data_IF_991992220440
#
_entry.id   IF_991992220440
#
_cell.length_a   1.000
_cell.length_b   1.000
_cell.length_c   1.000
_cell.angle_alpha   90.00
_cell.angle_beta   90.00
_cell.angle_gamma   90.00
#
_symmetry.space_group_name_H-M   'P 1'
#
loop_
_entity.id
_entity.type
_entity.pdbx_description
1 polymer ?
#
# COMPACT_ATOMS: atom_id res chain seq x y z
N UNK A 1 20.52 0.17 4.42
CA UNK A 1 21.21 -0.88 3.38
C UNK A 1 22.53 -0.53 4.03
N UNK A 2 23.53 -1.79 4.24
CA UNK A 2 24.51 -1.99 4.81
C UNK A 2 25.64 -1.23 4.73
N UNK A 3 25.96 -0.37 3.65
CA UNK A 3 26.71 0.37 2.98
C UNK A 3 26.21 1.66 2.94
N UNK A 4 25.38 2.43 3.10
CA UNK A 4 24.86 3.64 2.97
C UNK A 4 24.46 4.39 1.82
N UNK A 5 24.75 3.51 1.01
CA UNK A 5 23.65 4.19 -0.22
C UNK A 5 22.22 3.34 -0.07
N UNK A 6 21.62 4.47 -0.87
CA UNK A 6 20.31 4.59 -1.26
C UNK A 6 20.35 3.26 -2.68
N UNK A 7 19.66 2.33 -2.38
CA UNK A 7 19.39 1.20 -3.22
C UNK A 7 17.88 1.02 -3.46
N UNK A 8 17.68 1.04 -4.82
CA UNK A 8 15.70 0.94 -5.27
C UNK A 8 14.78 0.31 -3.75
N UNK A 9 14.17 0.63 -3.86
CA UNK A 9 13.80 0.18 -2.54
C UNK A 9 11.87 0.45 -3.35
N UNK A 10 10.98 -0.40 -2.84
CA UNK A 10 9.75 -0.40 -3.08
C UNK A 10 8.76 -0.65 -2.04
N UNK A 11 8.23 0.19 -1.83
CA UNK A 11 6.54 -0.16 -1.34
C UNK A 11 6.03 -0.85 -1.79
N UNK A 12 5.51 -2.07 -0.91
CA UNK A 12 4.63 -2.78 -0.89
C UNK A 12 3.40 -2.67 -0.31
N UNK A 13 2.23 -2.65 -1.06
CA UNK A 13 0.98 -2.49 -0.08
C UNK A 13 0.35 -3.73 -0.49
N UNK A 14 -0.42 -4.10 0.40
CA UNK A 14 -1.07 -5.60 0.84
C UNK A 14 -2.55 -5.27 1.54
N UNK A 15 -3.75 -5.56 1.30
CA UNK A 15 -5.06 -5.74 1.16
C UNK A 15 -5.91 -6.77 1.77
N UNK A 16 -6.18 -7.39 3.20
CA UNK A 16 -6.81 -8.42 3.27
C UNK A 16 -8.04 -8.17 3.63
N UNK A 17 -9.18 -8.88 3.32
CA UNK A 17 -10.61 -9.25 4.36
C UNK A 17 -10.90 -10.07 4.27
N UNK A 18 -11.18 -10.91 5.89
CA UNK A 18 -12.02 -12.03 6.08
C UNK A 18 -10.45 -13.19 5.97
N UNK A 19 -9.66 -13.26 6.26
CA UNK A 19 -8.07 -13.32 5.99
C UNK A 19 -7.23 -14.24 4.69
N UNK A 20 -7.94 -13.52 3.89
CA UNK A 20 -7.92 -13.18 2.41
C UNK A 20 -7.06 -12.34 1.78
N UNK A 21 -5.73 -12.48 1.00
CA UNK A 21 -5.43 -11.33 0.32
C UNK A 21 -6.61 -10.68 -0.92
N UNK A 22 -6.81 -10.07 -0.74
CA UNK A 22 -7.66 -8.99 -2.36
C UNK A 22 -7.08 -8.16 -2.70
N UNK A 23 -5.60 -7.86 -2.40
CA UNK A 23 -4.97 -7.50 -3.80
C UNK A 23 -3.54 -7.02 -3.21
N UNK A 24 -2.50 -6.82 -4.03
CA UNK A 24 -1.13 -6.07 -3.62
C UNK A 24 -1.08 -4.97 -5.06
N UNK A 25 -0.28 -4.41 -4.52
CA UNK A 25 0.13 -2.99 -5.56
C UNK A 25 1.86 -2.43 -4.85
N UNK A 26 2.95 -2.22 -5.95
CA UNK A 26 4.18 -2.05 -5.64
C UNK A 26 4.09 -0.69 -5.87
N UNK A 27 4.98 0.21 -5.09
CA UNK A 27 4.82 1.90 -5.11
C UNK A 27 6.32 2.51 -4.75
N UNK A 28 6.58 3.24 -5.99
CA UNK A 28 8.07 3.68 -5.61
C UNK A 28 8.07 5.02 -4.74
N UNK A 29 7.98 4.21 -3.51
CA UNK A 29 7.98 5.44 -1.90
C UNK A 29 8.59 4.95 -1.58
N UNK A 30 9.25 5.54 -0.97
CA UNK A 30 10.15 5.66 0.69
C UNK A 30 8.88 5.24 1.75
N UNK A 31 7.97 6.14 2.23
CA UNK A 31 7.11 5.87 2.91
C UNK A 31 5.66 5.83 2.64
N UNK A 32 4.80 5.47 3.44
CA UNK A 32 3.45 4.95 3.30
C UNK A 32 2.64 6.43 3.09
N UNK A 33 2.88 7.57 3.18
CA UNK A 33 1.78 8.62 3.04
C UNK A 33 1.77 8.51 1.23
N UNK A 34 0.49 8.38 0.97
CA UNK A 34 0.05 8.80 -0.53
C UNK A 34 -0.08 7.57 -1.26
N UNK A 35 0.68 6.31 -0.62
CA UNK A 35 0.70 4.66 -0.87
C UNK A 35 -0.57 4.68 -1.00
N UNK A 36 -1.87 4.67 -0.12
CA UNK A 36 -2.75 4.19 0.27
C UNK A 36 -4.02 4.78 -1.21
N UNK A 37 -4.09 5.87 -1.77
CA UNK A 37 -5.38 6.34 -2.79
C UNK A 37 -4.89 5.44 -3.78
N UNK A 38 -3.43 5.10 -4.40
CA UNK A 38 -3.74 4.88 -5.29
C UNK A 38 -3.75 2.84 -5.25
N UNK A 39 -3.60 2.67 -4.33
CA UNK A 39 -3.53 1.06 -3.70
C UNK A 39 -4.99 1.07 -3.95
N UNK A 40 -5.63 1.59 -3.33
CA UNK A 40 -7.44 1.86 -3.17
C UNK A 40 -8.15 1.97 -4.77
N UNK A 41 -7.24 2.40 -5.62
CA UNK A 41 -7.99 2.33 -7.29
C UNK A 41 -7.52 1.59 -7.61
N UNK A 42 -6.19 0.90 -7.74
CA UNK A 42 -5.88 -0.51 -8.24
C UNK A 42 -6.91 -1.45 -7.98
N UNK A 43 -7.39 -1.42 -5.77
CA UNK A 43 -8.12 -2.68 -6.10
C UNK A 43 -9.70 -2.39 -6.56
N UNK A 44 -9.93 -1.33 -6.59
CA UNK A 44 -11.54 -1.12 -7.72
C UNK A 44 -11.23 -1.63 -8.96
N UNK A 45 -10.26 -1.49 -9.69
CA UNK A 45 -9.48 -1.77 -10.91
C UNK A 45 -10.04 -3.75 -11.30
N UNK A 46 -9.83 -4.11 -10.12
CA UNK A 46 -9.98 -5.18 -10.18
C UNK A 46 -11.49 -5.87 -9.53
N UNK A 47 -11.89 -5.15 -9.08
CA UNK A 47 -13.52 -5.33 -8.94
C UNK A 47 -13.61 -5.56 -7.37
N UNK A 48 -12.49 -5.14 -6.71
CA UNK A 48 -12.27 -5.06 -5.48
C UNK A 48 -13.11 -3.49 -4.23
N UNK A 49 -13.69 -3.79 -3.86
CA UNK A 49 -14.32 -2.66 -3.13
C UNK A 49 -14.37 -2.41 -1.70
N UNK A 50 -13.68 -2.59 -0.77
CA UNK A 50 -14.04 -2.98 0.74
C UNK A 50 -15.43 -1.28 1.70
N UNK A 51 -16.25 -2.08 2.26
CA UNK A 51 -16.77 -0.96 2.43
C UNK A 51 -16.17 0.11 3.58
N UNK A 52 -15.29 -0.34 4.55
CA UNK A 52 -14.37 -0.03 5.26
C UNK A 52 -12.89 0.04 5.59
N UNK A 53 -11.91 0.93 5.16
CA UNK A 53 -10.86 0.99 5.05
C UNK A 53 -9.94 1.08 6.60
N UNK A 54 -9.06 -0.08 6.55
CA UNK A 54 -8.11 0.16 8.16
C UNK A 54 -7.46 0.13 7.90
N UNK A 55 -6.10 0.87 7.87
CA UNK A 55 -4.50 1.05 7.75
C UNK A 55 -4.19 1.43 9.13
N UNK A 56 -2.28 1.48 8.70
CA UNK A 56 -1.75 2.29 9.26
C UNK A 56 -2.00 3.47 10.14
N UNK A 57 -1.38 4.06 11.12
CA UNK A 57 -1.38 5.81 11.21
C UNK A 57 -0.27 6.41 10.07
N UNK A 58 0.65 5.61 9.90
CA UNK A 58 1.58 5.96 8.94
C UNK A 58 0.91 6.46 7.18
N UNK A 59 -0.06 6.27 7.15
CA UNK A 59 -1.18 6.69 5.92
C UNK A 59 -2.01 8.08 6.36
N UNK A 60 -1.74 8.39 7.71
CA UNK A 60 -2.31 9.48 8.25
C UNK A 60 -1.60 11.02 7.90
N UNK A 61 -0.08 10.82 7.68
CA UNK A 61 0.10 12.24 7.81
C UNK A 61 0.85 12.77 6.84
N UNK A 62 -0.59 13.11 5.82
CA UNK A 62 -0.79 13.85 4.43
C UNK A 62 -0.33 15.37 5.28
#
# INVERSE_FOLDING_TARGET
MRNGQLKPGYNVQTGTEGQFIIGVSLHQRACDPGCLIPHLQHLREHGVKPEKIIADSGYGSE
#
